data_IF_972368586425
#
_entry.id   IF_972368586425
#
_cell.length_a   1.000
_cell.length_b   1.000
_cell.length_c   1.000
_cell.angle_alpha   90.00
_cell.angle_beta   90.00
_cell.angle_gamma   90.00
#
_symmetry.space_group_name_H-M   'P 1'
#
loop_
_entity.id
_entity.type
_entity.pdbx_description
1 polymer ?
#
# COMPACT_ATOMS: atom_id res chain seq x y z
N UNK A 1 -16.74 -0.49 13.57
CA UNK A 1 -15.69 -0.09 12.79
C UNK A 1 -15.71 0.62 11.82
N UNK A 2 -14.35 1.29 11.04
CA UNK A 2 -13.92 1.54 10.27
C UNK A 2 -12.87 1.04 9.25
N UNK A 3 -12.87 0.71 7.40
CA UNK A 3 -11.56 0.80 7.09
C UNK A 3 -11.30 2.02 6.15
N UNK A 4 -9.96 1.91 5.85
CA UNK A 4 -9.87 2.41 4.27
C UNK A 4 -9.23 1.85 3.51
N UNK A 5 -8.95 1.95 2.17
CA UNK A 5 -8.25 1.77 1.05
C UNK A 5 -7.36 3.16 0.68
N UNK A 6 -6.25 3.51 0.85
CA UNK A 6 -5.38 4.67 0.20
C UNK A 6 -4.89 4.00 -1.24
N UNK A 7 -5.74 4.45 -1.80
CA UNK A 7 -5.41 4.67 -3.43
C UNK A 7 -4.65 5.78 -4.43
N UNK A 8 -3.65 5.33 -5.43
CA UNK A 8 -3.42 6.72 -6.10
C UNK A 8 -3.95 7.77 -6.11
N UNK A 9 -5.40 7.12 -6.47
CA UNK A 9 -6.65 9.02 -7.09
C UNK A 9 -7.53 9.18 -6.13
N UNK A 10 -7.84 7.92 -5.54
CA UNK A 10 -8.90 7.84 -4.26
C UNK A 10 -8.70 7.13 -3.05
N UNK A 11 -8.98 7.75 -2.09
CA UNK A 11 -9.04 6.77 -0.64
C UNK A 11 -10.72 6.86 -0.57
N UNK A 12 -10.57 5.60 -0.41
CA UNK A 12 -12.01 4.91 -0.15
C UNK A 12 -12.42 4.46 1.57
N UNK A 13 -13.13 5.10 1.64
CA UNK A 13 -13.46 4.80 3.28
C UNK A 13 -15.20 4.25 4.05
N UNK A 14 -15.02 2.74 4.37
CA UNK A 14 -15.94 1.99 4.78
C UNK A 14 -16.53 2.17 6.42
N UNK A 15 -17.22 2.35 6.54
CA UNK A 15 -17.51 1.97 7.86
C UNK A 15 -19.21 0.86 8.11
N UNK A 16 -18.43 0.45 9.49
CA UNK A 16 -19.41 -0.62 9.66
C UNK A 16 -20.29 -0.47 11.27
N UNK A 17 -21.52 0.09 11.31
CA UNK A 17 -22.58 0.24 12.85
C UNK A 17 -23.31 -0.73 12.30
N UNK A 18 -23.88 -1.46 13.47
CA UNK A 18 -25.27 -2.08 13.55
C UNK A 18 -25.62 -2.55 12.48
N UNK A 19 -25.13 -3.39 11.57
CA UNK A 19 -25.22 -4.20 10.49
C UNK A 19 -25.55 -3.51 9.40
N UNK A 20 -25.10 -2.25 9.73
CA UNK A 20 -25.32 -1.08 8.39
C UNK A 20 -23.87 -0.55 7.82
N UNK A 21 -23.72 -0.50 7.01
CA UNK A 21 -22.55 -0.29 6.00
C UNK A 21 -22.84 0.93 4.89
N UNK A 22 -21.85 1.95 5.73
CA UNK A 22 -21.67 3.46 4.78
C UNK A 22 -20.15 3.47 4.53
N UNK A 23 -20.28 4.63 3.37
CA UNK A 23 -19.27 4.57 1.84
C UNK A 23 -18.94 5.78 1.96
N UNK A 24 -17.51 6.24 1.65
CA UNK A 24 -17.11 7.70 1.01
C UNK A 24 -16.16 6.90 0.44
N UNK A 25 -16.13 8.57 -0.75
CA UNK A 25 -14.57 8.62 -1.59
C UNK A 25 -14.34 9.77 -1.75
N UNK A 26 -12.84 10.21 -1.59
CA UNK A 26 -11.93 11.29 -0.91
C UNK A 26 -10.75 10.87 -2.11
N UNK A 27 -10.76 11.94 -2.53
CA UNK A 27 -9.43 12.45 -3.50
C UNK A 27 -8.54 12.08 -2.87
N UNK A 28 -7.28 11.07 -3.07
CA UNK A 28 -6.50 10.94 -2.64
C UNK A 28 -5.47 12.20 -2.75
N UNK A 29 -4.27 12.35 -1.86
CA UNK A 29 -3.04 13.51 -1.46
C UNK A 29 -1.99 12.64 -1.51
N UNK A 30 -0.99 12.82 -2.31
CA UNK A 30 0.31 12.32 -2.19
C UNK A 30 1.28 12.64 -1.24
N UNK A 31 0.97 13.87 -1.39
CA UNK A 31 1.59 15.26 -0.24
C UNK A 31 1.46 14.98 1.10
N UNK A 32 -0.18 14.53 1.31
CA UNK A 32 -0.54 14.32 2.63
C UNK A 32 -1.77 12.79 2.61
N UNK A 33 -1.03 12.10 2.57
CA UNK A 33 -1.70 10.53 2.48
C UNK A 33 -2.55 10.47 3.87
N UNK A 34 -2.36 10.74 5.04
CA UNK A 34 -3.19 10.83 5.92
C UNK A 34 -4.45 12.01 5.50
N UNK A 35 -4.61 12.79 5.47
CA UNK A 35 -5.35 14.02 4.87
C UNK A 35 -6.91 13.09 4.44
N UNK A 36 -6.51 12.52 3.32
CA UNK A 36 -8.17 11.90 3.07
C UNK A 36 -8.73 10.96 3.87
N UNK A 37 -8.02 9.92 4.66
CA UNK A 37 -8.25 8.99 5.48
C UNK A 37 -9.25 10.07 6.92
N UNK A 38 -8.48 10.80 6.93
CA UNK A 38 -9.05 11.91 8.20
C UNK A 38 -10.59 12.86 7.89
N UNK A 39 -10.92 13.04 6.76
CA UNK A 39 -11.65 13.80 5.88
C UNK A 39 -12.58 12.56 5.65
N UNK A 40 -12.28 11.47 5.64
CA UNK A 40 -13.22 10.72 5.07
C UNK A 40 -13.80 9.83 6.45
N UNK A 41 -13.19 10.00 7.61
CA UNK A 41 -13.49 9.35 8.77
C UNK A 41 -14.58 10.16 9.52
N UNK A 42 -14.47 11.39 9.33
CA UNK A 42 -15.26 12.66 9.33
C UNK A 42 -16.54 12.63 8.84
N UNK A 43 -16.56 12.69 7.54
CA UNK A 43 -17.82 12.25 6.61
C UNK A 43 -18.65 11.32 6.92
N UNK A 44 -17.92 10.05 7.36
CA UNK A 44 -18.87 9.18 7.98
C UNK A 44 -19.30 9.04 9.64
N UNK A 45 -18.77 10.19 10.00
CA UNK A 45 -18.99 9.80 11.65
C UNK A 45 -18.91 9.05 12.72
N UNK A 46 -17.31 8.64 12.57
CA UNK A 46 -16.58 7.21 13.02
C UNK A 46 -15.89 7.33 14.22
N UNK A 47 -16.22 8.47 14.55
CA UNK A 47 -15.45 9.00 15.89
C UNK A 47 -16.32 7.92 16.78
N UNK A 48 -15.50 7.34 18.10
CA UNK A 48 -15.23 6.02 18.91
C UNK A 48 -15.75 4.67 18.33
N UNK A 49 -15.24 4.90 16.79
CA UNK A 49 -14.84 3.22 16.58
C UNK A 49 -13.28 3.02 16.86
N UNK A 50 -14.08 1.59 17.34
CA UNK A 50 -12.82 0.44 18.37
C UNK A 50 -12.10 0.06 17.61
N UNK A 51 -11.90 0.00 16.17
CA UNK A 51 -11.42 -0.99 15.35
C UNK A 51 -11.30 -0.49 13.57
N UNK A 52 -9.90 -0.03 13.55
CA UNK A 52 -9.61 0.36 12.72
C UNK A 52 -8.27 0.05 11.43
N UNK A 53 -9.29 -0.32 10.22
CA UNK A 53 -8.65 -1.24 9.34
C UNK A 53 -8.10 0.21 7.95
N UNK A 54 -6.76 -0.50 7.71
CA UNK A 54 -5.80 0.45 6.99
C UNK A 54 -5.36 -0.70 5.61
N UNK A 55 -5.95 -0.33 4.73
CA UNK A 55 -5.19 -0.66 3.41
C UNK A 55 -4.41 0.37 2.44
N UNK A 56 -3.56 -0.34 1.64
CA UNK A 56 -2.98 0.89 0.86
C UNK A 56 -1.97 0.65 -0.31
N UNK A 57 -2.34 0.78 -1.67
CA UNK A 57 -1.54 0.84 -2.91
C UNK A 57 -0.30 1.19 -2.81
N UNK A 58 0.18 2.15 -2.29
CA UNK A 58 1.37 2.79 -2.15
C UNK A 58 2.81 2.27 -2.31
N UNK A 59 2.73 1.19 -1.12
CA UNK A 59 3.77 -0.07 -1.20
C UNK A 59 3.93 -0.67 -2.40
N UNK A 60 2.69 -1.61 -2.74
CA UNK A 60 2.85 -2.17 -3.78
C UNK A 60 3.42 -1.41 -5.04
N UNK A 61 2.62 -0.13 -5.37
CA UNK A 61 2.83 1.00 -6.62
C UNK A 61 4.54 1.52 -6.55
N UNK A 62 5.39 1.97 -5.13
CA UNK A 62 6.04 1.84 -5.14
C UNK A 62 7.78 0.65 -5.93
N UNK A 63 7.14 -0.46 -4.88
CA UNK A 63 8.05 -1.55 -6.06
C UNK A 63 7.73 -1.60 -7.64
N UNK A 64 6.67 -1.58 -8.24
CA UNK A 64 6.23 -1.97 -9.27
C UNK A 64 6.52 -0.61 -10.34
N UNK A 65 6.53 0.55 -9.92
CA UNK A 65 7.21 1.58 -10.21
C UNK A 65 8.75 1.25 -10.09
N UNK A 66 9.21 1.01 -9.38
CA UNK A 66 10.83 1.12 -8.89
C UNK A 66 11.33 2.58 -8.26
N UNK A 67 10.63 2.57 -7.96
CA UNK A 67 10.41 4.22 -6.99
C UNK A 67 10.53 3.91 -5.37
N UNK A 68 11.84 3.43 -5.29
CA UNK A 68 12.05 3.31 -3.52
C UNK A 68 13.39 4.07 -3.77
N UNK A 69 14.10 4.25 -2.47
CA UNK A 69 14.99 4.94 -2.18
C UNK A 69 16.21 3.60 -2.11
N UNK A 70 17.36 4.48 -2.47
CA UNK A 70 18.79 3.11 -2.83
C UNK A 70 19.12 2.68 -1.33
N UNK A 71 18.69 1.48 -1.36
CA UNK A 71 19.41 0.59 0.12
C UNK A 71 20.80 -0.25 -0.54
N UNK A 72 21.26 -0.77 0.91
CA UNK A 72 22.52 -1.21 0.78
C UNK A 72 22.07 -2.69 1.16
N UNK A 73 22.71 -3.84 0.45
CA UNK A 73 22.65 -4.95 0.76
C UNK A 73 23.78 -5.20 1.76
N UNK A 74 23.91 -6.23 2.63
CA UNK A 74 24.79 -6.62 3.39
C UNK A 74 25.05 -8.24 3.57
N UNK A 75 25.88 -8.86 3.14
CA UNK A 75 25.93 -10.59 3.27
C UNK A 75 27.17 -10.80 3.67
N UNK A 76 27.27 -12.06 3.53
CA UNK A 76 28.14 -13.04 3.78
C UNK A 76 29.48 -12.69 2.86
N UNK A 77 30.74 -13.02 3.07
CA UNK A 77 31.69 -12.90 1.96
C UNK A 77 31.55 -14.14 0.98
N UNK A 78 31.06 -14.44 -0.45
CA UNK A 78 31.23 -15.00 -1.54
C UNK A 78 29.31 -15.38 -1.37
N UNK A 79 28.36 -14.72 -1.59
CA UNK A 79 27.19 -14.26 -1.23
C UNK A 79 26.55 -13.33 -1.73
N UNK A 80 27.31 -12.40 -2.74
CA UNK A 80 26.71 -11.14 -2.94
C UNK A 80 25.50 -11.37 -4.25
N UNK A 81 25.69 -12.25 -5.17
CA UNK A 81 24.71 -12.75 -5.74
C UNK A 81 23.43 -12.86 -6.04
N UNK A 82 23.61 -13.42 -4.49
CA UNK A 82 21.85 -14.34 -4.50
C UNK A 82 20.66 -13.94 -4.61
N UNK A 83 20.89 -12.37 -4.72
CA UNK A 83 19.26 -11.72 -5.66
C UNK A 83 19.23 -12.02 -6.71
N UNK A 84 20.48 -11.91 -7.60
CA UNK A 84 20.11 -12.11 -9.23
C UNK A 84 20.19 -13.42 -9.03
N UNK A 85 20.47 -14.80 -8.64
CA UNK A 85 20.55 -15.94 -8.91
C UNK A 85 18.99 -16.49 -8.34
N UNK A 86 18.39 -16.11 -7.81
CA UNK A 86 17.22 -16.03 -7.63
C UNK A 86 16.61 -17.44 -7.38
N UNK A 87 16.78 -17.83 -6.12
CA UNK A 87 15.64 -19.83 -5.92
C UNK A 87 14.59 -19.72 -6.36
N UNK A 88 13.96 -18.93 -6.53
CA UNK A 88 12.53 -18.25 -6.84
C UNK A 88 12.04 -18.59 -8.14
N UNK A 89 11.19 -19.90 -8.82
CA UNK A 89 10.82 -20.01 -10.13
C UNK A 89 10.10 -19.15 -10.85
N UNK A 90 11.16 -17.60 -11.10
CA UNK A 90 10.75 -17.02 -11.77
C UNK A 90 10.73 -17.60 -13.58
N UNK A 91 9.99 -17.57 -14.34
CA UNK A 91 10.51 -17.85 -15.87
C UNK A 91 11.08 -17.04 -16.52
N UNK A 92 12.04 -18.21 -17.21
CA UNK A 92 13.20 -17.71 -17.60
C UNK A 92 13.21 -16.49 -18.52
N UNK A 93 11.92 -15.80 -19.06
CA UNK A 93 11.88 -14.96 -20.03
C UNK A 93 11.95 -13.66 -19.07
N UNK A 94 11.40 -13.25 -17.56
CA UNK A 94 11.43 -12.98 -16.96
C UNK A 94 13.07 -12.41 -15.79
N UNK A 95 14.05 -13.33 -16.55
CA UNK A 95 15.11 -13.05 -15.51
C UNK A 95 16.11 -12.49 -16.65
N UNK A 96 15.56 -12.92 -18.68
CA UNK A 96 16.61 -12.39 -19.40
C UNK A 96 16.15 -10.66 -20.15
N UNK A 97 15.45 -10.54 -19.71
CA UNK A 97 15.17 -8.85 -20.42
C UNK A 97 15.73 -7.93 -19.89
N UNK A 98 16.68 -7.11 -19.99
CA UNK A 98 17.44 -6.19 -19.83
C UNK A 98 16.54 -4.76 -19.54
N UNK A 99 15.02 -4.90 -20.28
CA UNK A 99 14.39 -3.74 -19.75
C UNK A 99 14.09 -3.05 -18.87
#
# INVERSE_FOLDING_TARGET
MFGVDVGGTFTDVVAVRDGKISVTKVPSSRSNPPAPVVEGAKRLGVAGSTVFNHASTMGLNAVIERRLPKIAYLTTDGFRDVLDRGNVHRPLDAQTDPA
#
